data_IF_775549865439
#
_entry.id   IF_775549865439
#
_cell.length_a   1.000
_cell.length_b   1.000
_cell.length_c   1.000
_cell.angle_alpha   90.00
_cell.angle_beta   90.00
_cell.angle_gamma   90.00
#
_symmetry.space_group_name_H-M   'P 1'
#
loop_
_entity.id
_entity.type
_entity.pdbx_description
1 polymer ?
#
# COMPACT_ATOMS: atom_id res chain seq x y z
N UNK A 1 3.81 -2.52 -6.47
CA UNK A 1 4.03 -1.53 -6.01
C UNK A 1 6.25 -1.10 -6.70
N UNK A 2 6.50 -2.07 -6.79
CA UNK A 2 7.65 -1.92 -7.12
C UNK A 2 7.97 -1.38 -8.76
N UNK A 3 6.98 -1.90 -9.45
CA UNK A 3 7.11 -1.56 -11.28
C UNK A 3 7.29 -0.11 -11.15
N UNK A 4 5.69 0.49 -10.29
CA UNK A 4 5.54 1.94 -9.88
C UNK A 4 6.28 2.47 -9.60
N UNK A 5 7.28 2.66 -8.19
CA UNK A 5 8.74 3.20 -8.54
C UNK A 5 9.44 2.88 -9.56
N UNK A 6 9.83 1.61 -10.04
CA UNK A 6 10.80 1.53 -10.97
C UNK A 6 10.50 2.40 -12.09
N UNK A 7 9.37 3.30 -12.67
CA UNK A 7 8.81 3.95 -13.18
C UNK A 7 9.19 5.13 -13.02
N UNK A 8 9.47 5.88 -11.94
CA UNK A 8 9.75 6.77 -11.45
C UNK A 8 8.23 7.30 -10.38
N UNK A 9 7.52 6.86 -9.74
CA UNK A 9 6.20 7.40 -9.90
C UNK A 9 6.17 7.15 -8.26
N UNK A 10 6.06 7.85 -7.73
CA UNK A 10 5.61 8.00 -6.31
C UNK A 10 4.39 8.63 -5.74
N UNK A 11 3.24 7.87 -5.08
CA UNK A 11 1.87 8.18 -5.21
C UNK A 11 1.90 9.46 -3.48
N UNK A 12 2.78 9.45 -2.81
CA UNK A 12 2.44 10.73 -1.78
C UNK A 12 0.91 10.73 -1.06
N UNK A 13 0.31 10.18 -0.96
CA UNK A 13 -1.37 9.79 -0.85
C UNK A 13 -1.60 8.39 -0.15
N UNK A 14 -0.65 8.14 0.89
CA UNK A 14 -0.58 6.71 1.64
C UNK A 14 -1.82 6.68 2.77
N UNK A 15 -3.30 7.69 2.63
CA UNK A 15 -4.40 6.99 3.17
C UNK A 15 -5.35 5.69 2.99
N UNK A 16 -5.46 5.10 4.41
CA UNK A 16 -6.05 4.10 4.36
C UNK A 16 -7.62 3.88 3.17
N UNK A 17 -8.36 5.26 2.85
CA UNK A 17 -9.21 5.32 2.06
C UNK A 17 -8.59 4.69 0.39
N UNK A 18 -7.20 5.01 0.51
CA UNK A 18 -6.55 4.82 -1.08
C UNK A 18 -6.68 3.00 -1.15
N UNK A 19 -6.56 2.53 0.22
CA UNK A 19 -5.81 1.17 0.30
C UNK A 19 -7.00 0.28 0.46
N UNK A 20 -7.18 -0.35 -0.85
CA UNK A 20 -8.46 -1.23 -1.07
C UNK A 20 -8.20 -3.00 -0.74
N UNK A 21 -8.79 -3.61 -0.07
CA UNK A 21 -9.16 -4.65 0.43
C UNK A 21 -9.62 -5.69 -0.58
N UNK A 22 -9.35 -6.05 -1.65
CA UNK A 22 -9.96 -7.14 -2.06
C UNK A 22 -10.46 -8.86 -1.87
N UNK A 23 -11.90 -8.56 -1.58
CA UNK A 23 -12.00 -10.48 -1.14
C UNK A 23 -12.62 -10.73 -2.45
N UNK A 24 -11.50 -12.13 -2.27
CA UNK A 24 -11.84 -13.13 -3.48
C UNK A 24 -11.13 -14.70 -3.05
N UNK A 25 -10.09 -14.08 -2.42
CA UNK A 25 -9.46 -15.43 -2.21
C UNK A 25 -8.81 -15.32 -0.55
N UNK A 26 -9.71 -15.89 0.56
CA UNK A 26 -9.50 -15.64 1.68
C UNK A 26 -8.15 -15.81 2.53
N UNK A 27 -7.13 -16.91 1.93
CA UNK A 27 -5.64 -17.11 2.02
C UNK A 27 -4.66 -16.18 1.74
N UNK A 28 -5.05 -15.41 0.31
CA UNK A 28 -4.46 -14.44 -0.54
C UNK A 28 -5.16 -13.26 -0.71
N UNK A 29 -5.62 -12.28 0.36
CA UNK A 29 -6.54 -11.35 0.28
C UNK A 29 -5.70 -10.53 -0.66
N UNK A 30 -6.36 -9.71 -1.46
CA UNK A 30 -5.57 -8.57 -2.74
C UNK A 30 -5.37 -7.10 -1.99
N UNK A 31 -4.15 -6.71 -1.90
CA UNK A 31 -3.82 -4.84 -1.43
C UNK A 31 -3.82 -4.39 -3.16
N UNK A 32 -4.75 -3.46 -3.29
CA UNK A 32 -5.06 -2.97 -4.36
C UNK A 32 -5.12 -1.17 -4.05
N UNK A 33 -3.85 -0.33 -4.31
CA UNK A 33 -4.03 0.92 -4.45
C UNK A 33 -4.18 1.85 -4.97
N UNK A 34 -4.99 2.70 -5.08
CA UNK A 34 -5.80 2.92 -6.09
C UNK A 34 -5.63 4.63 -5.76
N UNK A 35 -6.24 5.76 -6.70
CA UNK A 35 -5.93 7.09 -6.79
C UNK A 35 -4.57 7.86 -6.81
N UNK A 36 -3.92 7.80 -8.05
CA UNK A 36 -2.60 8.73 -7.73
C UNK A 36 -2.82 9.93 -8.94
N UNK A 37 -3.99 10.87 -8.54
CA UNK A 37 -4.21 12.16 -8.96
C UNK A 37 -3.37 12.82 -8.24
N UNK A 38 -2.80 12.89 -7.28
CA UNK A 38 -1.77 13.82 -6.80
C UNK A 38 -0.40 12.89 -6.32
N UNK A 39 -0.24 12.07 -7.67
CA UNK A 39 1.35 11.35 -7.75
C UNK A 39 2.22 12.56 -8.46
N UNK A 40 3.38 12.01 -7.62
CA UNK A 40 4.42 12.86 -8.76
C UNK A 40 5.85 11.73 -9.30
N UNK A 41 5.90 12.26 -10.45
CA UNK A 41 7.13 11.79 -10.94
C UNK A 41 9.06 12.26 -10.76
N UNK A 42 9.80 11.74 -10.53
CA UNK A 42 10.75 11.98 -10.20
C UNK A 42 11.37 11.68 -11.86
N UNK A 43 12.21 12.39 -12.15
CA UNK A 43 12.99 12.31 -13.50
C UNK A 43 14.66 12.13 -13.28
N UNK A 44 15.27 12.03 -11.71
CA UNK A 44 16.64 11.77 -11.25
C UNK A 44 16.10 10.64 -9.96
N UNK A 45 16.19 9.46 -10.36
CA UNK A 45 16.28 8.01 -9.50
C UNK A 45 17.46 7.72 -8.24
N UNK A 46 17.57 8.64 -7.60
CA UNK A 46 19.02 8.80 -6.27
C UNK A 46 18.11 7.85 -5.46
N UNK A 47 19.41 7.49 -4.81
CA UNK A 47 19.62 6.97 -3.10
C UNK A 47 17.94 7.46 -2.21
N UNK A 48 18.10 8.46 -2.20
CA UNK A 48 16.82 9.18 -1.21
C UNK A 48 15.49 9.08 -2.36
N UNK A 49 15.32 9.04 -3.33
CA UNK A 49 14.13 8.72 -3.52
C UNK A 49 13.98 6.94 -3.70
N UNK A 50 14.62 6.67 -3.97
CA UNK A 50 14.59 4.78 -3.54
C UNK A 50 14.32 4.82 -2.16
N UNK A 51 15.17 5.59 -0.81
CA UNK A 51 14.57 5.31 0.16
C UNK A 51 13.26 5.77 0.73
N UNK A 52 12.30 6.44 0.07
CA UNK A 52 11.52 7.28 -0.11
C UNK A 52 10.12 6.10 -0.35
N UNK A 53 10.65 5.75 -1.75
CA UNK A 53 10.09 4.35 -1.94
C UNK A 53 9.39 3.15 -1.40
N UNK A 54 10.66 2.94 -1.20
CA UNK A 54 10.62 1.60 0.11
C UNK A 54 10.08 2.21 1.57
N UNK A 55 10.09 2.98 2.09
CA UNK A 55 9.38 3.89 2.96
C UNK A 55 7.71 3.77 2.55
N UNK A 56 7.65 4.01 1.27
CA UNK A 56 6.09 4.43 0.97
C UNK A 56 5.50 2.91 0.45
N UNK A 57 6.14 1.80 0.08
CA UNK A 57 5.82 0.22 -0.02
C UNK A 57 5.47 -0.07 1.66
N UNK A 58 5.99 -0.02 2.78
CA UNK A 58 6.50 -0.55 4.00
C UNK A 58 5.03 0.20 4.87
N UNK A 59 4.60 1.52 4.23
CA UNK A 59 3.70 2.14 4.91
C UNK A 59 2.37 1.25 4.20
N UNK A 60 2.24 1.10 3.07
CA UNK A 60 0.98 0.89 2.37
C UNK A 60 1.30 -1.04 2.88
N UNK A 61 1.97 -1.55 3.05
CA UNK A 61 1.93 -3.03 3.40
C UNK A 61 1.46 -3.19 4.83
N UNK A 62 1.71 -2.55 5.76
CA UNK A 62 1.47 -2.36 7.50
C UNK A 62 -0.19 -1.49 7.25
N UNK A 63 -0.73 -0.79 6.76
CA UNK A 63 -2.27 -0.66 6.66
C UNK A 63 -2.95 -1.45 5.97
N UNK A 64 -2.03 -2.68 5.11
CA UNK A 64 -3.23 -3.80 4.36
C UNK A 64 -3.25 -4.39 5.25
N UNK A 65 -2.12 -4.50 6.08
CA UNK A 65 -2.01 -5.94 7.56
C UNK A 65 -3.39 -5.30 8.44
N UNK A 66 -3.16 -4.45 8.78
CA UNK A 66 -4.20 -3.70 9.87
C UNK A 66 -5.57 -3.60 9.29
N UNK A 67 -5.38 -3.70 8.15
CA UNK A 67 -7.26 -3.71 7.21
C UNK A 67 -7.38 -5.21 7.78
N UNK A 68 -6.41 -6.03 7.41
CA UNK A 68 -6.58 -7.19 7.46
C UNK A 68 -7.28 -7.90 9.43
N UNK A 69 -6.31 -7.12 9.63
CA UNK A 69 -6.45 -7.74 11.00
C UNK A 69 -8.05 -7.43 12.29
N UNK A 70 -8.24 -5.69 11.74
CA UNK A 70 -9.62 -5.15 12.02
C UNK A 70 -10.43 -5.75 11.36
N UNK A 71 -10.54 -6.79 10.11
CA UNK A 71 -11.54 -8.00 9.75
C UNK A 71 -11.27 -9.11 10.06
N UNK A 72 -10.94 -9.77 10.74
CA UNK A 72 -10.45 -10.93 11.67
C UNK A 72 -11.11 -10.33 13.21
N UNK A 73 -10.56 -9.55 14.01
CA UNK A 73 -11.09 -8.87 15.25
C UNK A 73 -12.27 -9.41 15.94
N UNK A 74 -13.41 -9.66 14.98
CA UNK A 74 -14.95 -9.32 15.50
C UNK A 74 -14.43 -11.20 15.83
N UNK A 75 -13.89 -12.15 15.10
CA UNK A 75 -13.64 -13.89 15.01
C UNK A 75 -13.15 -14.07 15.74
N UNK A 76 -11.95 -13.38 16.38
CA UNK A 76 -11.00 -13.66 17.47
C UNK A 76 -12.11 -13.77 18.68
N UNK A 77 -12.45 -11.98 18.82
CA UNK A 77 -13.34 -12.09 20.22
C UNK A 77 -14.53 -12.82 19.90
N UNK A 78 -14.82 -13.51 19.44
CA UNK A 78 -16.01 -14.60 19.73
C UNK A 78 -15.77 -15.89 20.14
N UNK A 79 -14.83 -16.40 20.35
CA UNK A 79 -14.07 -17.39 21.16
C UNK A 79 -13.47 -17.69 22.47
#
# INVERSE_FOLDING_TARGET
MEEIHKAGVHHRDIHTRNVLLVHGNPEKPRLVWVDFDVATTFTNFGPEQLARCDQEIALVEGVGQALVWAMLLPYIESI
#
